data_IF_038431814322
#
_entry.id   IF_038431814322
#
_cell.length_a   1.000
_cell.length_b   1.000
_cell.length_c   1.000
_cell.angle_alpha   90.00
_cell.angle_beta   90.00
_cell.angle_gamma   90.00
#
_symmetry.space_group_name_H-M   'P 1'
#
loop_
_entity.id
_entity.type
_entity.pdbx_description
1 polymer ?
#
# COMPACT_ATOMS: atom_id res chain seq x y z
N UNK A 1 5.89 22.49 19.51
CA UNK A 1 6.73 23.39 18.79
C UNK A 1 5.87 24.12 18.05
N UNK A 2 4.48 23.52 17.33
CA UNK A 2 3.24 24.23 16.67
C UNK A 2 1.74 24.27 17.45
N UNK A 3 1.21 25.46 16.48
CA UNK A 3 0.33 25.55 16.99
C UNK A 3 -0.96 24.60 17.54
N UNK A 4 -1.26 24.02 16.73
CA UNK A 4 -1.90 22.92 16.68
C UNK A 4 -2.08 21.60 15.78
N UNK A 5 -2.22 20.48 15.73
CA UNK A 5 -1.86 18.73 15.15
C UNK A 5 -2.88 18.22 14.80
N UNK A 6 -2.93 18.07 13.81
CA UNK A 6 -4.46 16.56 13.61
C UNK A 6 -4.06 15.66 13.27
N UNK A 7 -4.69 14.76 13.34
CA UNK A 7 -4.25 13.30 13.20
C UNK A 7 -5.61 12.12 12.70
N UNK A 8 -4.98 11.45 12.15
CA UNK A 8 -5.93 10.24 11.56
C UNK A 8 -5.73 9.17 12.22
N UNK A 9 -6.75 8.40 12.82
CA UNK A 9 -6.60 7.47 13.77
C UNK A 9 -7.02 6.17 13.20
N UNK A 10 -6.66 5.33 13.15
CA UNK A 10 -7.29 3.63 13.34
C UNK A 10 -7.65 3.04 14.34
N UNK A 11 -8.28 2.05 14.17
CA UNK A 11 -8.83 0.81 15.01
C UNK A 11 -8.50 -0.42 14.85
N UNK A 12 -7.79 -1.05 15.88
CA UNK A 12 -7.09 -2.32 16.05
C UNK A 12 -8.08 -3.39 16.82
N UNK A 13 -8.75 -4.12 15.84
CA UNK A 13 -9.78 -5.18 16.38
C UNK A 13 -9.40 -5.94 17.47
N UNK A 14 -8.23 -6.88 17.15
CA UNK A 14 -7.55 -7.48 17.27
C UNK A 14 -6.99 -7.33 18.75
N UNK A 15 -6.53 -6.21 19.02
CA UNK A 15 -6.07 -5.44 19.88
C UNK A 15 -7.00 -4.62 20.90
N UNK A 16 -8.05 -3.94 20.47
CA UNK A 16 -9.06 -3.32 21.31
C UNK A 16 -8.27 -1.89 21.13
N UNK A 17 -7.24 -1.63 20.57
CA UNK A 17 -6.36 -0.32 20.82
C UNK A 17 -6.54 0.12 19.64
N UNK A 18 -6.35 1.51 19.57
CA UNK A 18 -6.29 2.54 18.66
C UNK A 18 -4.60 2.74 18.28
N UNK A 19 -4.22 3.01 16.72
CA UNK A 19 -3.21 3.42 16.69
C UNK A 19 -3.05 5.12 15.85
N UNK A 20 -2.40 5.91 15.84
CA UNK A 20 -2.13 7.36 14.99
C UNK A 20 -1.32 7.01 13.61
N UNK A 21 -2.19 7.02 12.76
CA UNK A 21 -1.99 6.83 11.47
C UNK A 21 -1.12 7.73 10.37
N UNK A 22 -1.47 8.52 10.59
CA UNK A 22 -0.58 10.05 10.42
C UNK A 22 -0.38 11.63 10.92
N UNK A 23 0.17 12.04 10.49
CA UNK A 23 -0.06 13.52 11.18
C UNK A 23 0.08 14.99 10.20
N UNK A 24 -0.38 16.13 10.85
CA UNK A 24 -0.69 16.77 9.96
C UNK A 24 -0.51 18.39 10.85
N UNK A 25 0.55 19.04 11.02
CA UNK A 25 0.53 20.05 11.89
C UNK A 25 0.82 21.93 11.44
N UNK A 26 -0.11 22.41 12.04
CA UNK A 26 -0.06 24.06 11.96
C UNK A 26 0.85 24.59 12.78
N UNK A 27 2.00 25.07 11.78
CA UNK A 27 3.64 25.07 12.94
C UNK A 27 2.86 26.60 13.77
N UNK A 28 2.72 27.32 12.69
CA UNK A 28 2.35 28.95 13.07
C UNK A 28 3.55 29.15 12.50
N UNK A 29 3.91 30.49 13.09
CA UNK A 29 5.15 31.16 12.88
C UNK A 29 6.03 30.42 13.82
N UNK A 30 5.92 30.27 14.62
CA UNK A 30 6.99 29.57 15.62
C UNK A 30 8.46 29.25 14.93
N UNK A 31 8.14 28.30 14.13
CA UNK A 31 9.63 28.44 13.13
C UNK A 31 10.37 29.03 12.69
N UNK A 32 9.36 29.87 11.99
CA UNK A 32 10.00 31.07 11.16
C UNK A 32 10.35 32.41 12.12
N UNK A 33 10.10 32.28 13.36
CA UNK A 33 10.90 33.26 14.13
C UNK A 33 11.86 32.26 14.54
N UNK A 34 12.12 31.58 14.98
CA UNK A 34 13.09 30.86 15.57
C UNK A 34 14.41 30.55 14.35
N UNK A 35 13.88 30.64 12.89
CA UNK A 35 15.16 30.32 11.97
C UNK A 35 15.17 31.18 10.97
N UNK A 36 14.43 33.01 11.52
CA UNK A 36 14.46 34.05 10.99
C UNK A 36 13.80 33.90 9.12
N UNK A 37 13.00 33.42 9.07
CA UNK A 37 12.32 33.18 8.02
C UNK A 37 11.24 33.89 7.32
N UNK A 38 11.99 35.22 6.85
CA UNK A 38 11.16 36.80 6.60
C UNK A 38 10.73 36.91 5.37
N UNK A 39 9.42 37.56 4.84
CA UNK A 39 9.53 38.17 3.59
C UNK A 39 8.78 39.01 4.02
N UNK A 40 9.03 40.42 2.71
CA UNK A 40 8.83 41.41 2.98
C UNK A 40 7.63 41.54 1.89
N UNK A 41 6.31 42.39 3.20
CA UNK A 41 5.06 41.92 2.19
C UNK A 41 5.02 42.86 0.80
N UNK A 42 4.12 42.39 0.39
CA UNK A 42 3.55 43.87 -0.96
C UNK A 42 3.13 44.81 -1.10
N UNK A 43 1.92 44.54 0.32
CA UNK A 43 1.01 45.88 0.05
C UNK A 43 1.37 46.88 1.25
N UNK A 44 2.15 46.08 2.50
CA UNK A 44 2.38 47.07 3.88
C UNK A 44 4.01 47.55 3.57
N UNK A 45 5.08 46.58 2.80
CA UNK A 45 6.43 46.81 2.62
C UNK A 45 6.97 46.41 3.88
N UNK A 46 6.20 45.72 4.41
CA UNK A 46 6.41 45.24 6.41
C UNK A 46 7.54 44.23 6.15
N UNK A 47 8.62 43.49 7.02
CA UNK A 47 8.95 42.26 7.15
C UNK A 47 7.46 41.28 7.74
N UNK A 48 7.48 40.46 7.35
CA UNK A 48 6.37 39.20 8.45
C UNK A 48 6.92 38.12 7.92
N UNK A 49 6.93 37.42 8.99
CA UNK A 49 7.16 35.56 9.06
C UNK A 49 5.71 34.88 8.62
N UNK A 50 6.71 34.07 7.79
CA UNK A 50 6.16 33.20 7.08
C UNK A 50 4.96 31.99 7.71
N UNK A 51 3.98 31.30 7.34
CA UNK A 51 3.26 30.53 8.05
C UNK A 51 3.71 29.55 7.76
N UNK A 52 4.16 28.47 8.53
CA UNK A 52 4.69 26.90 7.96
C UNK A 52 3.59 25.83 8.69
N UNK A 53 3.51 25.08 7.95
CA UNK A 53 3.02 23.48 8.61
C UNK A 53 3.80 21.76 8.14
N UNK A 54 3.95 21.54 8.85
CA UNK A 54 4.37 20.03 8.38
C UNK A 54 3.65 18.88 8.41
N UNK A 55 3.95 17.68 7.97
CA UNK A 55 2.86 16.77 7.75
C UNK A 55 3.68 15.14 7.46
N UNK A 56 3.66 14.21 8.00
CA UNK A 56 4.35 12.94 7.74
C UNK A 56 3.39 11.52 7.70
N UNK A 57 3.66 10.41 7.14
CA UNK A 57 3.65 9.48 6.84
C UNK A 57 4.18 8.35 6.79
N UNK A 58 4.63 7.42 7.55
CA UNK A 58 5.29 6.66 7.67
C UNK A 58 5.18 4.97 6.83
N UNK A 59 5.72 4.00 7.35
CA UNK A 59 5.59 2.52 6.55
C UNK A 59 4.79 2.24 7.89
N UNK A 60 4.32 2.60 9.10
CA UNK A 60 3.47 2.43 9.94
C UNK A 60 2.24 1.97 9.36
N UNK A 61 1.73 2.74 7.94
CA UNK A 61 1.04 1.96 6.88
C UNK A 61 0.80 0.62 6.95
N UNK A 62 1.71 0.47 6.54
CA UNK A 62 1.87 -1.20 6.30
C UNK A 62 1.57 -1.95 7.40
N UNK A 63 2.30 -1.76 8.51
CA UNK A 63 1.70 -2.44 10.16
C UNK A 63 0.24 -2.36 10.03
N UNK A 64 -0.49 -1.33 9.66
CA UNK A 64 -2.18 -1.09 10.16
C UNK A 64 -2.28 -1.55 9.15
N UNK A 65 -2.26 -1.87 7.63
CA UNK A 65 -2.91 -2.75 6.88
C UNK A 65 -2.40 -3.99 7.04
N UNK A 66 -1.48 -5.06 7.70
CA UNK A 66 -1.79 -5.97 8.06
C UNK A 66 -2.46 -6.21 9.53
N UNK A 67 -2.31 -5.48 10.66
CA UNK A 67 -3.23 -5.67 11.56
C UNK A 67 -4.76 -5.59 11.36
N UNK A 68 -5.15 -4.67 10.61
CA UNK A 68 -6.38 -4.44 10.18
C UNK A 68 -7.35 -5.25 8.93
N UNK A 69 -6.53 -6.09 7.84
CA UNK A 69 -6.77 -6.80 7.37
C UNK A 69 -6.41 -8.74 7.40
N UNK A 70 -5.82 -8.84 8.17
CA UNK A 70 -5.26 -10.29 8.31
C UNK A 70 -5.71 -11.09 9.08
N UNK A 71 -6.04 -11.93 8.81
CA UNK A 71 -6.90 -12.75 9.06
C UNK A 71 -6.11 -14.33 9.50
N UNK A 72 -6.74 -15.86 9.72
CA UNK A 72 -6.10 -16.83 10.46
C UNK A 72 -5.54 -17.41 9.86
N UNK A 73 -5.39 -17.22 8.33
CA UNK A 73 -4.88 -18.12 7.35
C UNK A 73 -3.91 -17.23 6.85
N UNK A 74 -3.40 -15.83 7.16
CA UNK A 74 -2.41 -15.33 6.92
C UNK A 74 -2.81 -13.52 6.48
N UNK A 75 -1.71 -13.14 5.87
CA UNK A 75 -1.82 -11.69 4.96
C UNK A 75 -3.30 -11.73 4.06
N UNK A 76 -3.85 -10.65 3.75
CA UNK A 76 -4.66 -10.55 3.06
C UNK A 76 -4.87 -8.94 2.66
N UNK A 77 -4.11 -8.55 1.31
CA UNK A 77 -3.26 -7.57 0.94
C UNK A 77 -4.90 -6.63 -0.05
N UNK A 78 -4.82 -5.29 0.34
CA UNK A 78 -6.15 -4.89 -0.48
C UNK A 78 -5.32 -4.58 -1.73
N UNK A 79 -6.21 -4.73 -2.56
CA UNK A 79 -6.34 -4.88 -3.96
C UNK A 79 -5.33 -4.08 -4.76
N UNK A 80 -5.78 -2.66 -4.64
CA UNK A 80 -5.17 -1.51 -4.97
C UNK A 80 -3.94 -1.45 -5.14
N UNK A 81 -2.85 -2.05 -3.67
CA UNK A 81 -1.74 -1.80 -3.14
C UNK A 81 -0.99 -3.47 -3.15
N UNK A 82 -1.57 -4.45 -3.55
CA UNK A 82 -1.47 -5.94 -4.03
C UNK A 82 -0.09 -5.65 -5.20
N UNK A 83 0.65 -6.20 -4.57
CA UNK A 83 1.84 -6.66 -6.15
C UNK A 83 1.65 -7.47 -7.03
N UNK A 84 0.94 -8.33 -6.72
CA UNK A 84 0.36 -9.51 -7.90
C UNK A 84 -1.28 -9.54 -7.11
N UNK A 85 -2.11 -9.16 -8.07
CA UNK A 85 -3.69 -9.17 -8.00
C UNK A 85 -4.22 -10.56 -7.71
N UNK A 86 -3.57 -11.35 -8.67
CA UNK A 86 -4.02 -12.85 -9.29
C UNK A 86 -3.00 -13.36 -9.59
N UNK A 87 -2.71 -14.64 -8.82
CA UNK A 87 -2.44 -15.42 -9.23
C UNK A 87 -3.02 -17.04 -10.00
N UNK A 88 -2.47 -17.31 -11.27
CA UNK A 88 -2.92 -18.83 -12.22
C UNK A 88 -1.77 -19.64 -11.84
N UNK A 89 -2.33 -20.74 -11.14
CA UNK A 89 -1.64 -21.81 -10.95
C UNK A 89 -2.10 -22.98 -11.46
N UNK A 90 -1.65 -23.68 -12.52
CA UNK A 90 -2.39 -25.10 -12.85
C UNK A 90 -2.39 -26.57 -12.43
N UNK A 91 -3.55 -26.32 -12.19
CA UNK A 91 -4.08 -27.88 -11.31
C UNK A 91 -4.65 -29.25 -12.18
N UNK A 92 -4.61 -29.93 -11.30
CA UNK A 92 -4.90 -31.53 -11.87
C UNK A 92 -4.11 -32.07 -13.28
N UNK A 93 -3.05 -31.99 -13.23
CA UNK A 93 -1.61 -32.69 -13.57
C UNK A 93 -1.50 -34.19 -13.07
N UNK A 94 -1.88 -35.38 -13.36
CA UNK A 94 -1.37 -36.08 -12.78
C UNK A 94 -0.55 -37.22 -13.75
N UNK A 95 0.25 -38.05 -12.43
CA UNK A 95 1.27 -39.04 -14.17
C UNK A 95 0.37 -39.69 -15.04
N UNK A 96 -0.93 -39.78 -15.11
CA UNK A 96 -1.09 -40.39 -16.51
C UNK A 96 -1.80 -39.12 -17.56
N UNK A 97 -1.32 -38.14 -17.15
CA UNK A 97 -1.33 -37.04 -18.00
C UNK A 97 -0.09 -37.15 -19.16
N UNK A 98 -0.98 -37.10 -20.58
CA UNK A 98 -0.08 -36.99 -21.46
C UNK A 98 0.50 -35.40 -21.72
N UNK A 99 1.78 -35.50 -22.72
CA UNK A 99 2.79 -34.34 -22.73
C UNK A 99 1.41 -33.26 -23.66
N UNK A 100 0.54 -33.46 -24.37
CA UNK A 100 -0.05 -32.85 -24.97
C UNK A 100 -1.23 -31.74 -24.08
N UNK A 101 -1.98 -32.72 -23.12
CA UNK A 101 -2.72 -32.27 -22.10
C UNK A 101 -1.93 -31.53 -21.06
N UNK A 102 -1.09 -31.87 -20.97
CA UNK A 102 0.36 -30.63 -19.99
C UNK A 102 0.48 -29.97 -20.75
N UNK A 103 1.08 -29.61 -22.28
CA UNK A 103 1.27 -28.24 -22.44
C UNK A 103 -0.04 -27.53 -22.98
N UNK A 104 -1.79 -28.40 -23.60
CA UNK A 104 -2.50 -27.52 -23.63
C UNK A 104 -3.25 -26.90 -22.46
N UNK A 105 -2.78 -27.38 -20.87
CA UNK A 105 -3.31 -26.64 -19.83
C UNK A 105 -2.42 -25.65 -19.65
N UNK A 106 -1.21 -25.31 -19.72
CA UNK A 106 0.05 -24.40 -19.20
C UNK A 106 -0.35 -23.29 -20.48
N UNK A 107 -0.44 -23.48 -21.77
CA UNK A 107 -0.80 -22.71 -22.72
C UNK A 107 -2.20 -21.91 -22.26
N UNK A 108 -2.94 -22.79 -22.15
CA UNK A 108 -4.63 -22.14 -21.15
C UNK A 108 -3.63 -20.96 -20.13
N UNK A 109 -3.45 -21.09 -19.24
CA UNK A 109 -3.15 -20.93 -18.13
C UNK A 109 -2.28 -19.55 -18.48
N UNK A 110 -1.64 -19.60 -19.03
CA UNK A 110 -0.58 -17.99 -19.92
C UNK A 110 -1.62 -17.21 -20.80
N UNK A 111 -2.54 -17.75 -21.43
CA UNK A 111 -3.33 -16.99 -22.23
C UNK A 111 -3.98 -15.99 -21.28
N UNK A 112 -4.83 -17.13 -19.71
CA UNK A 112 -5.92 -16.60 -19.21
C UNK A 112 -4.75 -15.45 -18.57
N UNK A 113 -3.05 -15.34 -17.72
CA UNK A 113 -2.49 -14.38 -17.10
C UNK A 113 -2.80 -12.94 -18.42
N UNK A 114 -2.23 -13.05 -19.65
CA UNK A 114 -2.44 -11.93 -20.74
C UNK A 114 -4.01 -11.20 -20.81
N UNK A 115 -4.66 -12.12 -20.69
CA UNK A 115 -5.93 -11.50 -20.77
C UNK A 115 -6.82 -10.71 -19.32
N UNK A 116 -6.00 -11.07 -18.07
CA UNK A 116 -6.03 -10.15 -17.11
C UNK A 116 -5.03 -8.99 -17.42
N UNK A 117 -3.96 -9.33 -17.28
CA UNK A 117 -3.32 -8.40 -18.10
C UNK A 117 -3.59 -7.17 -18.97
N UNK A 118 -4.52 -7.47 -19.88
CA UNK A 118 -4.92 -7.18 -20.60
C UNK A 118 -6.05 -6.25 -20.35
N UNK A 119 -6.83 -6.83 -19.08
CA UNK A 119 -8.05 -5.97 -18.48
C UNK A 119 -7.26 -5.25 -17.49
N UNK A 120 -5.91 -4.72 -17.17
CA UNK A 120 -5.63 -4.34 -16.46
C UNK A 120 -4.92 -4.81 -14.51
N UNK A 121 -5.23 -6.14 -14.93
CA UNK A 121 -5.05 -6.47 -13.78
C UNK A 121 -3.26 -6.88 -13.46
N UNK A 122 -3.07 -6.61 -12.44
CA UNK A 122 -1.84 -7.57 -11.78
C UNK A 122 -1.78 -8.77 -12.00
N UNK A 123 -1.47 -9.67 -12.60
CA UNK A 123 -1.45 -11.26 -12.98
C UNK A 123 -0.23 -11.73 -13.31
N UNK A 124 0.10 -13.07 -12.26
CA UNK A 124 1.43 -14.02 -12.73
C UNK A 124 0.75 -15.23 -12.68
N UNK A 125 1.66 -16.14 -13.14
CA UNK A 125 1.38 -17.49 -13.32
C UNK A 125 2.15 -18.21 -12.42
N UNK A 126 2.23 -19.15 -11.58
CA UNK A 126 3.21 -20.54 -10.89
C UNK A 126 2.88 -21.77 -11.60
N UNK A 127 4.44 -21.83 -12.71
CA UNK A 127 4.23 -22.81 -13.33
C UNK A 127 5.46 -24.03 -12.58
N UNK A 128 5.70 -23.53 -11.04
CA UNK A 128 6.65 -23.96 -11.01
C UNK A 128 6.10 -26.31 -10.64
N UNK A 129 7.27 -26.94 -11.00
CA UNK A 129 6.43 -28.66 -11.14
C UNK A 129 7.11 -29.29 -10.27
N UNK A 130 7.85 -28.36 -9.18
CA UNK A 130 8.74 -29.00 -8.55
C UNK A 130 7.97 -28.98 -6.94
N UNK A 131 6.52 -28.20 -6.64
CA UNK A 131 5.71 -27.99 -5.73
C UNK A 131 4.60 -28.71 -6.27
N UNK A 132 3.57 -29.49 -5.02
CA UNK A 132 2.25 -29.37 -4.89
C UNK A 132 1.63 -28.11 -5.41
N UNK A 133 0.60 -28.27 -6.12
CA UNK A 133 -0.41 -26.49 -6.52
C UNK A 133 -0.78 -26.66 -4.80
N UNK A 134 -0.89 -27.16 -3.83
CA UNK A 134 -2.14 -26.97 -2.46
C UNK A 134 -0.83 -27.05 -1.67
#
# INVERSE_FOLDING_TARGET
GGDYTTTVEAYIAASGRAIQGATSHHLGQNFSKMFEIIYDDPDTQEKKYVYQNSWGLTTRTIGVMVLVHGDNRGLVLPPRVAEIQAIVVPCGITASSTQEERNALMDSCEKLVEELKGAGIRADGDYRDNYSPG
#
